data_IF_869141936081
#
_entry.id   IF_869141936081
#
_cell.length_a   1.000
_cell.length_b   1.000
_cell.length_c   1.000
_cell.angle_alpha   90.00
_cell.angle_beta   90.00
_cell.angle_gamma   90.00
#
_symmetry.space_group_name_H-M   'P 1'
#
loop_
_entity.id
_entity.type
_entity.pdbx_description
1 polymer ?
#
# COMPACT_ATOMS: atom_id res chain seq x y z
N UNK A 1 -65.29 28.42 -14.09
CA UNK A 1 -63.78 28.64 -14.31
C UNK A 1 -62.73 28.14 -13.33
N UNK A 2 -62.17 27.07 -12.86
CA UNK A 2 -61.28 26.97 -11.95
C UNK A 2 -60.39 26.50 -12.78
N UNK A 3 -59.23 27.09 -13.46
CA UNK A 3 -57.62 26.84 -13.73
C UNK A 3 -56.94 26.06 -12.77
N UNK A 4 -56.60 24.72 -12.66
CA UNK A 4 -55.87 24.08 -12.13
C UNK A 4 -54.33 24.58 -12.54
N UNK A 5 -53.70 25.25 -11.36
CA UNK A 5 -52.32 25.78 -12.39
C UNK A 5 -51.30 24.35 -11.34
N UNK A 6 -51.18 23.11 -12.70
CA UNK A 6 -49.88 22.04 -12.31
C UNK A 6 -48.55 23.08 -12.21
N UNK A 7 -48.30 23.46 -11.34
CA UNK A 7 -46.68 24.47 -11.24
C UNK A 7 -45.93 22.94 -11.74
N UNK A 8 -44.98 23.05 -13.19
CA UNK A 8 -44.09 22.81 -13.71
C UNK A 8 -43.00 22.42 -12.89
N UNK A 9 -43.04 23.23 -12.08
CA UNK A 9 -41.57 23.47 -10.70
C UNK A 9 -42.04 23.13 -9.60
N UNK A 10 -41.46 21.84 -8.73
CA UNK A 10 -41.69 21.56 -7.84
C UNK A 10 -41.30 22.32 -6.84
N UNK A 11 -41.61 23.28 -6.29
CA UNK A 11 -41.10 24.28 -4.83
C UNK A 11 -39.99 23.47 -3.63
N UNK A 12 -39.70 22.18 -3.67
CA UNK A 12 -38.39 21.59 -3.02
C UNK A 12 -37.87 21.04 -4.38
N UNK A 13 -36.54 21.89 -4.09
CA UNK A 13 -35.93 21.64 -5.34
C UNK A 13 -35.00 20.31 -5.00
N UNK A 14 -35.25 19.15 -3.54
CA UNK A 14 -34.66 17.91 -3.06
C UNK A 14 -35.59 16.49 -3.64
N UNK A 15 -36.95 17.02 -4.40
CA UNK A 15 -37.50 15.83 -4.82
C UNK A 15 -37.26 14.77 -5.33
N UNK A 16 -36.59 15.75 -6.79
CA UNK A 16 -35.78 15.24 -7.73
C UNK A 16 -34.36 14.67 -7.87
N UNK A 17 -33.40 15.24 -5.89
CA UNK A 17 -31.86 15.13 -6.47
C UNK A 17 -32.00 13.24 -5.97
N UNK A 18 -31.26 13.03 -6.88
CA UNK A 18 -31.20 11.52 -7.27
C UNK A 18 -29.54 11.08 -6.62
N UNK A 19 -28.90 12.21 -6.53
CA UNK A 19 -27.26 11.71 -6.22
C UNK A 19 -27.34 12.22 -4.82
N UNK A 20 -26.09 11.58 -4.08
CA UNK A 20 -25.68 12.71 -3.07
C UNK A 20 -24.90 13.67 -2.93
N UNK A 21 -25.22 14.44 -1.91
CA UNK A 21 -24.50 15.57 -2.04
C UNK A 21 -23.40 15.57 -0.62
N UNK A 22 -22.74 14.19 0.35
CA UNK A 22 -22.28 14.28 0.99
C UNK A 22 -20.66 14.14 0.63
N UNK A 23 -19.90 14.78 0.94
CA UNK A 23 -18.52 14.53 1.06
C UNK A 23 -17.75 13.33 1.98
N UNK A 24 -17.62 12.61 1.61
CA UNK A 24 -16.70 11.96 2.68
C UNK A 24 -15.03 11.67 2.52
N UNK A 25 -14.23 11.75 3.24
CA UNK A 25 -13.01 12.07 3.95
C UNK A 25 -12.50 11.06 4.20
N UNK A 26 -11.59 9.46 3.45
CA UNK A 26 -11.26 8.18 4.32
C UNK A 26 -9.88 8.54 3.53
N UNK A 27 -9.45 7.17 4.33
CA UNK A 27 -8.17 6.88 3.44
C UNK A 27 -8.14 4.98 3.22
N UNK A 28 -7.70 4.83 2.46
CA UNK A 28 -7.68 3.25 1.47
C UNK A 28 -6.63 2.82 1.63
N UNK A 29 -5.69 3.17 2.69
CA UNK A 29 -4.01 2.20 2.49
C UNK A 29 -3.15 2.77 3.46
N UNK A 30 -3.55 1.90 4.48
CA UNK A 30 -3.33 2.02 5.89
C UNK A 30 -2.04 0.54 5.92
N UNK A 31 -1.11 0.67 6.49
CA UNK A 31 -0.71 -0.27 7.44
C UNK A 31 -0.74 -0.67 8.54
N UNK A 32 -0.74 -1.99 9.24
CA UNK A 32 -0.95 -1.89 10.66
C UNK A 32 0.29 -3.05 11.24
N UNK A 33 0.61 -3.29 12.74
CA UNK A 33 1.47 -4.75 12.73
C UNK A 33 1.16 -5.97 12.08
N UNK A 34 0.05 -5.96 11.50
CA UNK A 34 0.21 -6.91 10.43
C UNK A 34 0.58 -7.14 9.57
N UNK A 35 1.00 -6.43 9.10
CA UNK A 35 2.12 -6.34 8.00
C UNK A 35 3.56 -6.30 8.32
N UNK A 36 4.34 -7.08 7.33
CA UNK A 36 5.34 -7.55 7.25
C UNK A 36 6.55 -6.37 7.37
N UNK A 37 6.27 -4.82 6.56
CA UNK A 37 6.93 -3.69 6.07
C UNK A 37 6.89 -2.76 7.69
N UNK A 38 5.41 -2.92 8.22
CA UNK A 38 4.96 -1.64 8.88
C UNK A 38 5.52 -2.33 10.35
N UNK A 39 5.62 -3.44 10.85
CA UNK A 39 6.17 -4.31 12.29
C UNK A 39 7.37 -3.95 12.16
N UNK A 40 8.79 -4.51 11.16
CA UNK A 40 10.09 -4.27 10.72
C UNK A 40 10.36 -2.96 10.80
N UNK A 41 9.64 -1.69 10.37
CA UNK A 41 9.84 -0.27 10.67
C UNK A 41 9.13 -0.30 11.88
N UNK A 42 8.74 -0.39 12.74
CA UNK A 42 8.68 -0.34 14.27
C UNK A 42 7.46 0.06 14.82
N UNK A 43 6.05 -0.04 13.87
CA UNK A 43 5.15 -0.05 13.99
C UNK A 43 4.57 -1.42 15.29
N UNK A 44 3.74 -1.19 15.99
CA UNK A 44 3.15 -2.18 16.77
C UNK A 44 1.43 -1.86 17.43
N UNK A 45 0.58 -0.38 16.58
CA UNK A 45 -0.48 -0.44 16.41
C UNK A 45 -1.44 -1.70 16.03
N UNK A 46 -2.26 -2.08 16.00
CA UNK A 46 -2.92 -3.24 15.59
C UNK A 46 -4.05 -2.48 14.61
N UNK A 47 -4.95 -3.69 13.69
CA UNK A 47 -6.48 -2.40 13.04
C UNK A 47 -6.90 -2.00 14.20
N UNK A 48 -7.44 -2.53 15.11
CA UNK A 48 -8.51 -1.95 16.01
C UNK A 48 -7.70 -0.46 16.21
N UNK A 49 -6.26 -0.14 16.76
CA UNK A 49 -6.10 0.76 17.02
C UNK A 49 -6.16 1.93 15.65
N UNK A 50 -5.49 1.08 14.72
CA UNK A 50 -6.21 2.45 13.11
C UNK A 50 -7.11 2.94 13.44
N UNK A 51 -8.58 1.68 13.46
CA UNK A 51 -10.16 2.21 13.46
C UNK A 51 -10.11 3.11 14.53
N UNK A 52 -9.83 2.87 16.08
CA UNK A 52 -9.49 4.00 16.75
C UNK A 52 -9.70 5.35 16.58
N UNK A 53 -8.20 5.59 15.84
CA UNK A 53 -7.72 6.97 15.65
C UNK A 53 -8.12 6.99 14.42
N UNK A 54 -8.60 6.66 13.44
CA UNK A 54 -9.26 7.41 12.60
C UNK A 54 -10.59 7.54 12.85
N UNK A 55 -11.22 7.03 13.93
CA UNK A 55 -12.84 7.61 14.54
C UNK A 55 -12.45 9.14 15.39
N UNK A 56 -11.15 9.32 15.40
CA UNK A 56 -10.30 10.28 16.39
C UNK A 56 -10.37 10.21 18.11
N UNK A 57 -10.21 8.86 17.90
CA UNK A 57 -10.06 8.82 19.52
C UNK A 57 -8.28 8.92 19.78
N UNK A 58 -7.78 9.20 21.07
CA UNK A 58 -6.42 9.37 21.38
C UNK A 58 -5.89 7.94 21.31
N UNK A 59 -4.74 8.02 20.82
CA UNK A 59 -3.75 6.60 21.17
C UNK A 59 -2.69 7.01 21.36
N UNK A 60 -1.54 6.05 21.50
CA UNK A 60 -0.37 6.22 21.47
C UNK A 60 0.31 5.90 20.61
N UNK A 61 1.15 6.56 19.84
CA UNK A 61 2.01 6.04 18.24
C UNK A 61 3.37 5.29 18.95
N UNK A 62 3.85 4.61 18.20
CA UNK A 62 4.77 3.24 18.31
C UNK A 62 5.98 4.32 18.72
N UNK A 63 6.57 5.81 18.26
CA UNK A 63 7.32 6.73 18.40
C UNK A 63 6.81 7.40 20.34
N UNK A 64 5.94 6.65 20.97
CA UNK A 64 5.54 6.98 22.26
C UNK A 64 4.26 8.24 22.57
N UNK A 65 4.48 9.09 21.91
CA UNK A 65 3.59 10.50 21.83
C UNK A 65 2.08 9.75 21.61
N UNK A 66 1.23 10.42 22.24
CA UNK A 66 -0.25 10.34 22.56
C UNK A 66 -1.05 11.53 21.30
N UNK A 67 -1.16 10.58 20.00
CA UNK A 67 -1.64 11.14 18.96
C UNK A 67 -3.37 11.05 18.74
N UNK A 68 -3.39 12.08 18.12
CA UNK A 68 -4.97 12.12 17.95
C UNK A 68 -5.23 12.68 16.36
N UNK A 69 -6.36 12.32 15.54
CA UNK A 69 -6.53 13.25 14.19
C UNK A 69 -7.76 14.76 14.85
N UNK A 70 -7.10 15.67 13.90
CA UNK A 70 -7.98 16.99 14.11
C UNK A 70 -9.41 17.06 13.63
N UNK A 71 -9.73 16.22 12.81
CA UNK A 71 -10.68 15.81 12.02
C UNK A 71 -11.07 14.19 12.00
N UNK A 72 -11.96 13.65 12.51
CA UNK A 72 -11.95 12.05 12.19
C UNK A 72 -12.62 11.63 10.75
N UNK A 73 -11.93 10.74 10.13
CA UNK A 73 -12.55 10.14 9.32
C UNK A 73 -13.80 9.26 9.09
N UNK A 74 -13.62 9.95 8.20
CA UNK A 74 -15.66 9.21 7.59
C UNK A 74 -15.40 7.50 6.79
N UNK A 75 -14.25 7.50 6.68
CA UNK A 75 -14.16 6.00 6.34
C UNK A 75 -12.55 5.57 6.38
N UNK A 76 -12.30 4.42 6.90
CA UNK A 76 -10.83 3.64 6.89
C UNK A 76 -10.73 2.10 6.30
N UNK A 77 -10.14 1.75 5.18
CA UNK A 77 -9.33 1.11 5.07
C UNK A 77 -7.94 0.04 5.62
N UNK A 78 -7.98 -0.58 6.27
CA UNK A 78 -6.78 -1.41 7.23
C UNK A 78 -6.11 -2.74 5.69
N UNK A 79 -4.80 -2.00 4.69
CA UNK A 79 -4.48 -2.67 3.59
C UNK A 79 -3.22 -3.48 3.66
N UNK A 80 -3.05 -4.34 4.58
CA UNK A 80 -1.98 -4.80 5.13
C UNK A 80 -1.34 -5.61 4.09
N UNK A 81 0.07 -6.12 3.97
CA UNK A 81 -0.03 -7.11 2.67
C UNK A 81 -0.16 -8.19 2.95
N UNK A 82 -0.82 -8.85 1.81
CA UNK A 82 -1.40 -10.06 1.96
C UNK A 82 -0.20 -11.24 2.17
N UNK A 83 0.99 -11.13 1.52
CA UNK A 83 1.93 -11.59 1.54
C UNK A 83 2.65 -12.10 3.09
N UNK A 84 2.37 -12.88 3.71
CA UNK A 84 2.68 -13.25 4.89
C UNK A 84 2.24 -12.52 6.29
N UNK A 85 0.83 -12.02 5.77
CA UNK A 85 -0.34 -11.51 6.63
C UNK A 85 0.00 -11.99 8.58
N UNK A 86 0.45 -11.11 9.03
CA UNK A 86 0.08 -11.29 10.88
C UNK A 86 1.22 -12.46 10.83
N UNK A 87 2.24 -13.23 9.74
CA UNK A 87 3.10 -13.75 10.68
C UNK A 87 4.44 -13.35 11.20
N UNK A 88 4.65 -12.13 10.81
CA UNK A 88 5.91 -11.42 11.72
C UNK A 88 5.70 -10.89 12.71
N UNK A 89 4.31 -10.56 12.99
CA UNK A 89 3.60 -10.81 14.19
C UNK A 89 3.42 -11.76 15.22
N UNK A 90 2.96 -12.56 14.59
CA UNK A 90 2.81 -13.56 15.64
C UNK A 90 4.64 -14.39 15.82
N UNK A 91 5.66 -14.27 14.97
CA UNK A 91 6.54 -14.68 15.28
C UNK A 91 7.24 -13.31 16.85
N UNK A 92 7.29 -12.50 16.37
CA UNK A 92 7.26 -11.04 17.10
C UNK A 92 6.41 -11.45 18.85
N UNK A 93 5.46 -11.94 18.75
CA UNK A 93 4.68 -13.11 19.78
C UNK A 93 5.25 -13.55 20.47
N UNK A 94 5.98 -14.71 19.54
CA UNK A 94 6.55 -15.98 20.35
C UNK A 94 6.16 -16.83 19.97
N UNK A 95 4.63 -16.96 18.93
CA UNK A 95 4.01 -18.39 18.31
C UNK A 95 5.33 -19.09 18.30
N UNK A 96 4.87 -20.29 18.63
CA UNK A 96 5.91 -22.09 18.99
C UNK A 96 6.43 -22.44 17.39
N UNK A 97 4.87 -22.52 16.71
CA UNK A 97 4.93 -23.71 15.40
C UNK A 97 6.08 -22.56 14.16
N UNK A 98 5.48 -20.85 14.35
CA UNK A 98 6.45 -20.17 13.56
C UNK A 98 7.77 -20.25 13.95
N UNK A 99 8.12 -20.21 14.64
CA UNK A 99 9.69 -20.49 15.68
C UNK A 99 10.04 -21.62 15.57
N UNK A 100 9.13 -22.84 15.23
CA UNK A 100 9.75 -24.21 15.03
C UNK A 100 10.82 -24.05 14.04
N UNK A 101 9.90 -23.62 12.85
CA UNK A 101 10.65 -23.34 11.86
C UNK A 101 12.02 -22.43 11.81
N UNK A 102 13.30 -23.02 10.72
CA UNK A 102 14.50 -22.28 10.20
C UNK A 102 14.03 -20.65 9.50
N UNK A 103 12.92 -20.30 8.94
CA UNK A 103 12.65 -19.11 8.72
C UNK A 103 12.15 -18.51 10.22
N UNK A 104 11.52 -18.98 10.43
CA UNK A 104 11.13 -17.78 12.13
C UNK A 104 11.68 -17.78 12.60
N UNK A 105 12.99 -19.18 13.33
CA UNK A 105 14.19 -18.60 13.96
C UNK A 105 14.57 -17.44 13.66
N UNK A 106 15.26 -17.55 12.48
CA UNK A 106 15.69 -16.43 11.74
C UNK A 106 15.10 -14.94 11.72
N UNK A 107 14.05 -14.84 11.46
CA UNK A 107 12.93 -14.04 11.43
C UNK A 107 13.06 -12.78 13.07
N UNK A 108 12.82 -14.08 14.09
CA UNK A 108 12.56 -13.61 14.84
C UNK A 108 14.36 -12.71 16.11
N UNK A 109 15.24 -13.66 15.80
CA UNK A 109 16.64 -13.29 15.69
C UNK A 109 16.75 -11.42 14.72
N UNK A 110 16.18 -11.39 13.58
CA UNK A 110 16.97 -10.59 13.00
C UNK A 110 15.76 -9.19 13.42
N UNK A 111 14.25 -9.45 13.84
CA UNK A 111 13.56 -8.79 15.17
C UNK A 111 14.23 -8.30 16.11
N UNK A 112 15.22 -8.63 17.04
CA UNK A 112 16.05 -8.26 18.20
C UNK A 112 16.19 -6.82 18.11
N UNK A 113 16.11 -6.23 17.68
CA UNK A 113 16.46 -5.07 17.71
C UNK A 113 17.65 -4.27 19.14
N UNK A 114 18.58 -3.82 18.53
CA UNK A 114 19.74 -3.87 19.34
C UNK A 114 19.10 -2.23 20.25
N UNK A 115 18.09 -1.46 19.82
CA UNK A 115 17.82 0.03 19.84
C UNK A 115 15.99 0.29 19.46
N UNK A 116 15.44 0.44 20.39
CA UNK A 116 14.03 0.53 19.85
C UNK A 116 13.67 1.77 18.95
N UNK A 117 12.49 2.04 18.13
CA UNK A 117 12.21 3.24 17.30
C UNK A 117 12.13 4.60 18.52
N UNK A 118 11.82 4.15 19.39
CA UNK A 118 11.45 5.38 20.12
C UNK A 118 12.80 6.37 20.74
N UNK A 119 13.63 5.40 21.28
CA UNK A 119 14.80 5.63 21.93
C UNK A 119 15.41 5.91 20.48
N UNK A 120 15.52 5.23 19.34
CA UNK A 120 16.40 6.39 17.99
C UNK A 120 15.88 7.69 17.48
N UNK A 121 14.67 7.55 17.65
CA UNK A 121 13.97 9.13 17.53
C UNK A 121 13.87 9.76 18.27
N UNK A 122 14.73 9.65 19.62
CA UNK A 122 14.75 10.42 20.67
C UNK A 122 16.41 10.85 20.97
N UNK A 123 17.33 9.84 20.23
CA UNK A 123 18.57 10.58 20.45
C UNK A 123 18.92 11.57 19.34
N UNK A 124 20.10 12.67 20.41
CA UNK A 124 20.48 13.25 19.81
C UNK A 124 21.28 13.49 18.53
N UNK A 125 21.66 12.53 18.19
CA UNK A 125 22.34 11.91 17.23
C UNK A 125 21.49 10.87 16.25
N UNK A 126 22.09 10.76 15.01
CA UNK A 126 21.70 9.77 14.20
C UNK A 126 22.21 8.35 14.18
N UNK A 127 23.42 7.91 15.03
CA UNK A 127 23.71 6.87 15.17
C UNK A 127 22.79 5.59 15.43
N UNK A 128 21.93 6.38 16.56
CA UNK A 128 21.16 5.18 16.69
C UNK A 128 20.04 5.00 15.67
N UNK A 129 19.35 6.14 15.04
CA UNK A 129 18.01 5.91 14.24
C UNK A 129 19.09 4.97 12.82
N UNK A 130 20.40 5.17 12.43
CA UNK A 130 21.10 4.46 12.00
C UNK A 130 21.51 3.04 12.00
N UNK A 131 21.99 2.93 13.36
CA UNK A 131 21.45 1.65 13.55
C UNK A 131 19.91 0.71 13.72
N UNK A 132 19.39 1.36 14.27
CA UNK A 132 17.78 0.95 14.05
C UNK A 132 17.59 0.24 12.11
N UNK A 133 18.10 1.49 11.32
CA UNK A 133 17.82 1.49 9.94
C UNK A 133 18.23 0.24 9.54
N UNK A 134 19.63 0.03 10.20
CA UNK A 134 20.54 -1.54 9.65
C UNK A 134 20.41 -2.52 10.26
N UNK A 135 18.91 -2.58 11.31
CA UNK A 135 19.11 -3.65 11.98
C UNK A 135 17.37 -3.82 11.69
N UNK A 136 16.63 -3.18 10.48
CA UNK A 136 15.34 -3.02 10.15
C UNK A 136 15.76 -3.81 8.78
N UNK A 137 16.64 -3.10 8.27
CA UNK A 137 17.62 -4.00 6.77
C UNK A 137 17.94 -5.36 7.06
N UNK A 138 18.07 -6.16 8.34
CA UNK A 138 18.59 -7.18 8.33
C UNK A 138 17.12 -7.99 8.37
N UNK A 139 15.76 -7.34 9.03
CA UNK A 139 14.84 -7.82 9.67
C UNK A 139 14.44 -8.46 8.04
N UNK A 140 13.82 -7.66 7.10
CA UNK A 140 13.71 -7.09 5.59
C UNK A 140 14.62 -8.37 4.79
N UNK A 141 15.84 -8.46 4.96
CA UNK A 141 16.41 -9.59 4.32
C UNK A 141 15.97 -10.83 5.12
N UNK A 142 15.77 -11.11 6.15
CA UNK A 142 15.46 -12.14 7.11
C UNK A 142 13.95 -12.86 6.40
N UNK A 143 13.05 -11.51 6.58
CA UNK A 143 12.08 -12.33 5.67
C UNK A 143 12.03 -12.58 3.99
N UNK A 144 12.68 -11.93 3.50
CA UNK A 144 13.08 -11.82 2.10
C UNK A 144 13.08 -13.30 1.69
N UNK A 145 13.79 -13.53 2.71
CA UNK A 145 14.67 -15.26 2.52
C UNK A 145 16.35 -15.43 1.71
N UNK A 146 16.03 -16.47 1.06
CA UNK A 146 17.18 -17.08 0.14
C UNK A 146 16.71 -16.62 -1.47
N UNK A 147 15.52 -16.08 -1.75
CA UNK A 147 15.37 -15.78 -2.98
C UNK A 147 15.71 -14.28 -3.71
N UNK A 148 16.40 -13.60 -4.18
CA UNK A 148 17.05 -12.58 -4.70
C UNK A 148 15.84 -11.89 -5.42
N UNK A 149 15.01 -10.71 -4.83
CA UNK A 149 14.46 -10.19 -5.24
C UNK A 149 12.85 -9.80 -4.17
N UNK A 150 11.50 -9.56 -4.18
CA UNK A 150 10.57 -9.57 -3.64
C UNK A 150 10.15 -11.31 -3.01
N UNK A 151 11.14 -12.13 -3.02
CA UNK A 151 10.70 -12.87 -2.18
C UNK A 151 10.15 -12.90 -0.92
N UNK A 152 9.61 -13.85 -0.33
CA UNK A 152 9.20 -13.89 1.19
C UNK A 152 9.71 -15.35 1.54
N UNK A 153 10.17 -15.40 2.47
CA UNK A 153 10.30 -16.53 3.11
C UNK A 153 9.28 -17.47 3.19
N UNK A 154 9.52 -18.56 3.25
CA UNK A 154 8.73 -19.88 3.46
C UNK A 154 9.05 -20.23 5.05
N UNK A 155 7.74 -19.90 5.50
CA UNK A 155 6.97 -19.97 7.17
C UNK A 155 6.65 -21.05 7.11
N UNK A 156 6.18 -21.86 6.16
CA UNK A 156 5.24 -23.28 6.42
C UNK A 156 3.95 -22.67 6.87
N UNK A 157 3.73 -21.92 6.63
CA UNK A 157 2.09 -21.58 6.73
C UNK A 157 0.88 -22.24 5.90
N UNK A 158 0.33 -22.55 6.92
CA UNK A 158 -1.16 -23.09 5.63
C UNK A 158 -2.20 -22.14 5.80
N UNK A 159 -3.40 -22.84 4.29
CA UNK A 159 -4.72 -22.14 4.95
C UNK A 159 -5.19 -21.95 5.70
N UNK A 160 -5.20 -22.55 7.08
CA UNK A 160 -5.56 -22.83 8.09
C UNK A 160 -5.31 -21.09 8.77
N UNK A 161 -4.18 -20.93 8.84
CA UNK A 161 -3.35 -19.60 9.19
C UNK A 161 -4.07 -18.82 8.89
N UNK A 162 -3.51 -18.62 7.07
CA UNK A 162 -3.79 -17.45 6.81
C UNK A 162 -5.62 -17.17 6.98
N UNK A 163 -6.62 -18.11 7.19
CA UNK A 163 -7.94 -17.85 7.38
C UNK A 163 -8.39 -17.17 9.03
N UNK A 164 -6.94 -17.97 9.24
CA UNK A 164 -7.31 -17.13 11.10
C UNK A 164 -7.21 -15.95 11.12
N UNK A 165 -5.63 -14.98 10.70
CA UNK A 165 -5.33 -14.23 10.56
C UNK A 165 -6.72 -13.04 9.32
N UNK A 166 -7.19 -13.84 8.24
CA UNK A 166 -7.58 -12.66 7.44
C UNK A 166 -9.68 -12.99 8.41
N UNK A 167 -9.77 -13.81 9.31
CA UNK A 167 -10.88 -13.88 10.03
C UNK A 167 -10.71 -12.55 11.31
N UNK A 168 -9.62 -12.26 11.54
CA UNK A 168 -9.22 -11.28 12.78
C UNK A 168 -9.45 -10.01 11.90
N UNK A 169 -8.69 -9.98 10.76
CA UNK A 169 -8.99 -8.25 9.96
C UNK A 169 -10.43 -8.18 9.88
N UNK A 170 -10.99 -9.07 9.42
CA UNK A 170 -12.95 -8.95 9.14
C UNK A 170 -13.39 -8.81 10.36
N UNK A 171 -13.17 -9.10 11.51
CA UNK A 171 -13.97 -9.40 12.65
C UNK A 171 -13.37 -7.54 13.73
N UNK A 172 -12.17 -7.36 13.24
CA UNK A 172 -11.10 -5.72 13.21
C UNK A 172 -12.79 -5.00 12.72
N UNK A 173 -12.62 -5.00 11.10
CA UNK A 173 -13.41 -4.03 10.49
C UNK A 173 -14.93 -4.17 11.08
N UNK A 174 -15.36 -5.26 11.27
CA UNK A 174 -16.61 -5.13 11.86
C UNK A 174 -17.03 -4.33 12.95
N UNK A 175 -16.15 -4.69 14.07
CA UNK A 175 -16.36 -4.45 15.10
C UNK A 175 -16.03 -2.39 15.52
N UNK A 176 -15.61 -1.85 14.40
CA UNK A 176 -15.31 -0.83 14.19
C UNK A 176 -16.42 -0.04 13.25
N UNK A 177 -17.24 -0.92 12.74
CA UNK A 177 -18.18 -0.47 11.07
C UNK A 177 -19.44 0.28 12.67
N UNK A 178 -19.89 1.58 12.29
CA UNK A 178 -20.63 2.35 12.37
C UNK A 178 -21.35 3.13 11.53
N UNK A 179 -22.51 2.42 11.21
CA UNK A 179 -23.23 3.06 9.44
C UNK A 179 -23.82 4.48 9.85
N UNK A 180 -23.63 4.85 9.05
CA UNK A 180 -23.44 6.47 9.17
C UNK A 180 -22.59 7.39 9.90
N UNK A 181 -22.14 6.85 10.57
CA UNK A 181 -20.94 8.10 11.56
C UNK A 181 -19.43 7.02 11.09
N UNK A 182 -19.48 5.97 10.77
CA UNK A 182 -18.11 5.74 10.15
C UNK A 182 -18.22 4.12 9.73
N UNK A 183 -17.35 4.24 8.57
CA UNK A 183 -17.94 2.98 7.42
C UNK A 183 -16.11 2.40 7.67
N UNK A 184 -16.12 1.15 7.79
CA UNK A 184 -15.19 -0.32 7.51
C UNK A 184 -15.60 -1.01 6.11
N UNK A 185 -14.13 -1.23 6.04
CA UNK A 185 -13.84 -2.45 4.69
C UNK A 185 -12.82 -3.29 5.23
N UNK A 186 -13.62 -4.74 5.14
CA UNK A 186 -12.29 -5.70 4.67
C UNK A 186 -11.52 -5.75 3.32
N UNK A 187 -9.99 -5.18 3.33
CA UNK A 187 -8.75 -5.27 2.73
C UNK A 187 -7.93 -5.77 2.95
N UNK A 188 -7.03 -5.74 2.28
CA UNK A 188 -5.85 -6.18 2.06
C UNK A 188 -4.71 -5.17 0.65
N UNK A 189 -3.17 -5.53 1.05
CA UNK A 189 -2.72 -4.69 -0.17
C UNK A 189 -2.18 -6.27 -0.79
N UNK A 190 -2.11 -6.21 -2.18
CA UNK A 190 -1.32 -7.40 -3.10
C UNK A 190 0.00 -6.48 -3.94
N UNK A 191 1.11 -7.24 -3.43
CA UNK A 191 2.52 -6.86 -3.35
C UNK A 191 3.36 -7.14 -4.34
N UNK A 192 3.38 -6.72 -6.04
CA UNK A 192 4.57 -6.88 -6.97
C UNK A 192 5.05 -6.17 -7.19
N UNK A 193 6.79 -6.13 -7.07
CA UNK A 193 7.91 -5.70 -7.45
C UNK A 193 7.62 -5.09 -8.75
N UNK A 194 7.55 -5.33 -9.69
CA UNK A 194 7.28 -4.95 -10.98
C UNK A 194 6.05 -5.17 -11.50
N UNK A 195 5.18 -4.24 -11.83
CA UNK A 195 3.94 -3.68 -11.78
C UNK A 195 2.86 -3.05 -11.05
N UNK A 196 3.63 -2.71 -9.78
CA UNK A 196 3.19 -2.26 -9.17
C UNK A 196 2.02 -2.88 -7.93
N UNK A 197 1.72 -2.08 -6.60
CA UNK A 197 0.78 -2.90 -5.80
C UNK A 197 -0.86 -2.91 -5.93
N UNK A 198 -1.68 -3.42 -5.35
CA UNK A 198 -2.59 -2.94 -5.35
C UNK A 198 -3.84 -3.04 -3.99
N UNK A 199 -4.06 -2.68 -3.65
CA UNK A 199 -5.35 -2.64 -2.39
C UNK A 199 -6.64 -3.10 -2.69
N UNK A 200 -6.74 -4.18 -2.48
CA UNK A 200 -8.35 -4.98 -2.44
C UNK A 200 -9.42 -4.64 -1.64
N UNK A 201 -10.08 -4.04 -1.57
CA UNK A 201 -11.63 -4.06 -1.17
C UNK A 201 -12.37 -4.62 -1.35
N UNK A 202 -13.31 -5.12 0.13
CA UNK A 202 -14.56 -5.90 -0.29
C UNK A 202 -15.52 -4.98 0.52
N UNK A 203 -16.41 -4.91 -0.45
CA UNK A 203 -17.57 -4.04 0.12
C UNK A 203 -18.67 -4.67 1.14
N UNK A 204 -18.25 -5.96 1.11
CA UNK A 204 -19.59 -6.71 2.29
C UNK A 204 -19.11 -7.19 3.34
N UNK A 205 -20.24 -7.95 4.16
CA UNK A 205 -20.27 -7.82 5.10
C UNK A 205 -19.38 -9.40 5.58
N UNK A 206 -19.07 -9.73 6.43
CA UNK A 206 -18.24 -11.10 7.25
C UNK A 206 -18.90 -12.46 6.53
N UNK A 207 -20.07 -12.45 6.39
CA UNK A 207 -20.75 -13.70 5.72
C UNK A 207 -20.14 -13.99 4.52
N UNK A 208 -19.93 -12.74 3.15
CA UNK A 208 -19.45 -12.99 2.11
C UNK A 208 -18.02 -12.92 2.18
N UNK A 209 -17.31 -11.72 2.46
CA UNK A 209 -15.73 -11.84 3.04
C UNK A 209 -14.88 -13.58 3.03
N UNK A 210 -15.71 -13.99 4.09
CA UNK A 210 -14.66 -14.86 4.49
C UNK A 210 -14.76 -16.39 3.68
N UNK A 211 -15.74 -16.01 2.93
CA UNK A 211 -15.93 -17.24 2.04
C UNK A 211 -14.33 -17.41 1.30
N UNK A 212 -13.46 -16.61 1.32
CA UNK A 212 -12.14 -16.56 0.87
C UNK A 212 -11.18 -15.93 1.49
N UNK A 213 -10.35 -16.66 1.10
CA UNK A 213 -8.70 -15.91 1.81
C UNK A 213 -8.32 -14.90 0.68
N UNK A 214 -7.40 -13.81 0.99
CA UNK A 214 -6.68 -13.11 0.54
C UNK A 214 -5.66 -13.78 -0.58
N UNK A 215 -5.68 -13.22 -2.14
CA UNK A 215 -4.87 -13.85 -2.93
C UNK A 215 -3.77 -12.46 -2.77
N UNK A 216 -2.96 -13.80 -3.14
CA UNK A 216 -1.52 -12.74 -2.83
C UNK A 216 -0.56 -12.89 -4.08
N UNK A 217 0.61 -12.26 -3.85
CA UNK A 217 1.46 -12.61 -4.98
C UNK A 217 2.39 -13.38 -4.93
N UNK A 218 2.25 -14.62 -3.90
CA UNK A 218 2.64 -16.08 -3.66
C UNK A 218 1.80 -16.56 -4.81
N UNK A 219 0.60 -16.46 -4.93
CA UNK A 219 -0.28 -17.13 -6.27
C UNK A 219 -0.25 -16.78 -7.08
N UNK A 220 -0.13 -15.30 -7.86
CA UNK A 220 0.39 -14.92 -9.13
C UNK A 220 0.38 -13.71 -8.69
N UNK A 221 1.75 -13.12 -9.64
CA UNK A 221 2.07 -11.83 -9.87
C UNK A 221 1.68 -11.33 -11.00
N UNK A 222 0.43 -11.63 -11.54
CA UNK A 222 0.00 -11.41 -12.80
C UNK A 222 -1.01 -10.63 -12.47
N UNK A 223 -1.70 -9.23 -12.50
CA UNK A 223 -2.69 -8.58 -12.28
C UNK A 223 -4.07 -9.44 -13.07
N UNK A 224 -3.99 -9.97 -13.94
CA UNK A 224 -5.02 -10.72 -14.98
C UNK A 224 -5.39 -12.18 -14.19
N UNK A 225 -4.32 -12.44 -13.65
CA UNK A 225 -5.11 -13.47 -12.29
C UNK A 225 -5.48 -12.76 -11.17
N UNK A 226 -5.37 -11.51 -10.53
CA UNK A 226 -5.88 -11.13 -9.42
C UNK A 226 -7.39 -11.07 -9.62
N UNK A 227 -7.58 -9.96 -11.13
CA UNK A 227 -8.94 -9.79 -11.81
C UNK A 227 -9.77 -11.00 -11.64
N UNK A 228 -9.36 -12.51 -12.57
CA UNK A 228 -9.78 -13.47 -11.77
C UNK A 228 -10.05 -13.83 -11.22
N UNK A 229 -9.52 -14.19 -10.00
CA UNK A 229 -9.53 -14.17 -8.63
C UNK A 229 -11.09 -13.36 -8.10
N UNK A 230 -10.32 -11.93 -8.40
CA UNK A 230 -11.94 -11.06 -8.33
C UNK A 230 -13.68 -11.49 -8.63
N UNK A 231 -13.57 -12.06 -10.02
CA UNK A 231 -14.21 -12.13 -10.60
C UNK A 231 -15.23 -13.32 -9.90
N UNK A 232 -14.28 -14.61 -9.61
CA UNK A 232 -14.81 -15.73 -8.92
C UNK A 232 -15.65 -15.36 -7.86
N UNK A 233 -14.97 -14.46 -7.11
CA UNK A 233 -15.85 -13.67 -5.74
C UNK A 233 -16.79 -13.41 -5.86
N UNK A 234 -17.10 -12.55 -6.98
CA UNK A 234 -18.60 -11.87 -7.49
C UNK A 234 -19.24 -12.90 -7.96
N UNK A 235 -18.91 -13.68 -8.75
CA UNK A 235 -20.01 -14.80 -9.09
C UNK A 235 -20.22 -15.97 -8.65
N UNK A 236 -19.62 -16.20 -7.34
CA UNK A 236 -19.92 -17.48 -6.44
C UNK A 236 -20.86 -16.66 -5.18
N UNK A 237 -20.40 -15.64 -4.91
CA UNK A 237 -20.67 -14.85 -3.63
C UNK A 237 -21.88 -13.81 -3.83
N UNK A 238 -21.78 -13.43 -5.06
CA UNK A 238 -23.21 -12.01 -5.00
C UNK A 238 -22.56 -10.87 -4.62
N UNK A 239 -21.29 -10.77 -3.73
CA UNK A 239 -20.71 -9.94 -3.46
C UNK A 239 -20.11 -8.68 -3.88
N UNK A 240 -18.80 -7.71 -3.93
CA UNK A 240 -18.54 -6.58 -4.76
C UNK A 240 -17.56 -6.68 -4.32
N UNK A 241 -16.25 -6.63 -5.16
CA UNK A 241 -15.33 -6.29 -4.99
C UNK A 241 -14.39 -5.63 -6.03
N UNK A 242 -13.37 -5.07 -5.82
CA UNK A 242 -12.56 -3.79 -6.72
C UNK A 242 -11.06 -3.68 -5.78
N UNK A 243 -9.93 -3.15 -7.52
CA UNK A 243 -8.42 -2.94 -6.56
C UNK A 243 -8.04 -1.52 -6.98
N UNK A 244 -7.31 -0.85 -5.99
CA UNK A 244 -6.76 0.31 -5.89
C UNK A 244 -5.60 0.36 -6.47
N UNK A 245 -4.63 0.34 -7.77
CA UNK A 245 -3.26 0.16 -7.98
C UNK A 245 -2.65 1.62 -7.41
N UNK A 246 -1.57 1.50 -7.01
CA UNK A 246 -0.42 2.17 -6.53
C UNK A 246 0.83 2.41 -7.15
N UNK A 247 1.78 3.14 -6.50
CA UNK A 247 3.12 2.91 -6.96
C UNK A 247 3.80 2.57 -8.19
N UNK A 248 3.16 3.48 -8.87
CA UNK A 248 3.48 3.24 -10.49
C UNK A 248 4.61 3.53 -10.85
N UNK A 249 5.40 4.57 -10.24
CA UNK A 249 7.02 5.35 -9.46
C UNK A 249 7.71 4.22 -9.26
N UNK A 250 7.28 3.27 -8.69
CA UNK A 250 7.72 2.15 -8.61
C UNK A 250 7.85 0.91 -9.07
N UNK A 251 7.35 0.72 -10.27
CA UNK A 251 6.45 -0.22 -10.70
C UNK A 251 7.13 -0.58 -12.20
N UNK A 252 8.57 -0.54 -11.86
CA UNK A 252 9.72 -0.54 -12.94
C UNK A 252 8.86 -0.64 -14.73
N UNK A 253 8.55 0.79 -14.63
CA UNK A 253 7.81 0.86 -15.90
C UNK A 253 6.55 -0.43 -16.92
N UNK A 254 5.79 -0.46 -15.41
CA UNK A 254 5.17 -1.90 -16.38
C UNK A 254 3.60 -1.73 -15.64
N UNK A 255 3.37 -0.48 -14.82
CA UNK A 255 2.24 0.10 -14.23
C UNK A 255 1.19 0.25 -15.30
N UNK A 256 1.35 1.50 -16.27
CA UNK A 256 1.23 2.02 -17.37
C UNK A 256 1.82 1.10 -19.01
N UNK A 257 2.04 0.05 -19.02
CA UNK A 257 2.65 -0.02 -19.77
C UNK A 257 1.65 -0.43 -21.37
N UNK A 258 2.01 -0.34 -22.30
CA UNK A 258 1.11 -1.09 -23.90
C UNK A 258 1.07 -2.13 -23.95
N UNK A 259 1.65 -2.74 -23.24
CA UNK A 259 1.38 -4.58 -23.25
C UNK A 259 1.06 -5.07 -22.38
N UNK A 260 0.50 -6.00 -22.29
CA UNK A 260 0.20 -7.16 -20.42
C UNK A 260 1.53 -7.62 -20.40
N UNK A 261 1.55 -8.16 -18.82
CA UNK A 261 2.70 -8.53 -18.13
C UNK A 261 3.06 -9.85 -18.81
N UNK A 262 2.77 -10.57 -20.00
CA UNK A 262 3.86 -11.67 -20.80
C UNK A 262 4.06 -10.94 -22.33
N UNK A 263 3.55 -9.77 -22.07
CA UNK A 263 4.39 -8.84 -23.22
C UNK A 263 3.65 -8.78 -24.94
N UNK A 264 2.16 -9.23 -24.54
CA UNK A 264 1.15 -8.94 -25.60
C UNK A 264 0.45 -8.03 -26.01
N UNK A 265 0.10 -7.36 -26.78
CA UNK A 265 -0.69 -6.17 -27.03
C UNK A 265 -1.73 -5.82 -26.29
N UNK A 266 -2.18 -4.80 -25.14
CA UNK A 266 -3.29 -4.42 -24.92
C UNK A 266 -4.72 -4.53 -26.27
N UNK A 267 -5.36 -5.43 -25.55
CA UNK A 267 -6.97 -5.38 -26.06
C UNK A 267 -8.04 -4.43 -25.49
N UNK A 268 -9.51 -4.41 -26.48
CA UNK A 268 -9.94 -3.83 -26.07
C UNK A 268 -10.72 -4.26 -24.55
N UNK A 269 -10.90 -5.64 -24.90
CA UNK A 269 -11.25 -6.71 -23.53
C UNK A 269 -10.22 -6.56 -21.98
N UNK A 270 -9.32 -6.17 -22.30
CA UNK A 270 -8.33 -6.07 -21.49
C UNK A 270 -8.34 -4.60 -20.93
N UNK A 271 -8.68 -3.51 -21.44
CA UNK A 271 -9.02 -2.29 -21.20
C UNK A 271 -10.21 -2.06 -20.08
N UNK A 272 -11.34 -2.69 -21.36
CA UNK A 272 -12.62 -2.87 -20.32
C UNK A 272 -12.37 -4.16 -18.55
N UNK A 273 -11.61 -4.50 -18.74
CA UNK A 273 -11.41 -5.89 -17.72
C UNK A 273 -10.77 -4.69 -16.22
N UNK A 274 -9.32 -4.11 -16.77
CA UNK A 274 -8.79 -3.45 -15.97
C UNK A 274 -9.79 -2.26 -15.52
N UNK A 275 -10.77 -1.39 -16.49
CA UNK A 275 -11.43 -0.56 -15.88
C UNK A 275 -12.48 -0.97 -14.98
N UNK A 276 -12.99 -1.82 -14.92
CA UNK A 276 -13.90 -2.75 -13.96
C UNK A 276 -13.26 -3.13 -12.65
N UNK A 277 -11.93 -3.39 -12.52
CA UNK A 277 -11.52 -4.16 -11.73
C UNK A 277 -10.60 -2.89 -10.88
N UNK A 278 -10.34 -2.44 -11.25
CA UNK A 278 -9.22 -0.65 -11.01
C UNK A 278 -9.74 0.61 -11.48
N UNK A 279 -10.73 0.53 -10.98
CA UNK A 279 -11.24 2.15 -11.63
C UNK A 279 -10.76 3.10 -10.54
N UNK A 280 -10.12 3.06 -9.98
CA UNK A 280 -9.50 4.08 -9.27
C UNK A 280 -7.54 3.93 -9.73
N UNK A 281 -6.89 5.01 -9.42
CA UNK A 281 -5.54 5.07 -9.06
C UNK A 281 -4.59 5.95 -7.88
N UNK A 282 -3.90 5.45 -6.68
CA UNK A 282 -3.33 6.01 -5.89
C UNK A 282 -1.94 7.06 -6.43
N UNK A 283 -2.39 8.14 -6.62
CA UNK A 283 -1.66 8.68 -7.15
C UNK A 283 -0.25 9.24 -6.13
N UNK A 284 -0.30 8.93 -5.05
CA UNK A 284 1.33 9.51 -3.78
C UNK A 284 0.78 8.69 -2.64
N UNK A 285 1.71 8.26 -2.01
CA UNK A 285 1.79 7.34 -0.85
C UNK A 285 3.19 7.93 -0.38
N UNK A 286 3.68 7.43 0.86
CA UNK A 286 4.92 7.27 1.54
C UNK A 286 6.28 7.02 0.64
N UNK A 287 5.93 6.33 -0.32
CA UNK A 287 6.78 6.03 -1.33
C UNK A 287 6.48 6.60 -2.61
N UNK A 288 6.72 8.41 -2.14
CA UNK A 288 6.15 9.01 -3.04
C UNK A 288 5.27 9.49 -3.95
N UNK A 289 4.89 10.45 -5.05
CA UNK A 289 4.23 10.69 -6.09
C UNK A 289 4.32 9.90 -7.61
N UNK A 290 3.28 8.76 -7.84
CA UNK A 290 3.13 8.47 -9.08
C UNK A 290 2.33 9.18 -10.10
N UNK A 291 1.85 10.41 -9.64
CA UNK A 291 0.81 11.21 -11.10
C UNK A 291 2.24 11.67 -12.30
N UNK A 292 2.79 12.31 -12.31
CA UNK A 292 4.13 12.78 -13.04
C UNK A 292 5.25 12.61 -12.46
N UNK A 293 6.05 13.54 -13.11
CA UNK A 293 7.85 13.77 -12.87
C UNK A 293 8.85 14.73 -13.62
N UNK A 294 9.41 15.42 -13.34
CA UNK A 294 9.74 16.49 -13.78
C UNK A 294 10.42 16.43 -15.37
N UNK A 295 10.66 15.24 -15.58
CA UNK A 295 10.92 14.47 -16.75
C UNK A 295 10.30 14.44 -17.65
N UNK A 296 8.49 14.23 -17.15
CA UNK A 296 7.32 13.92 -17.94
C UNK A 296 6.72 15.44 -17.75
N UNK A 297 6.65 16.11 -17.30
CA UNK A 297 6.35 17.26 -17.32
C UNK A 297 7.21 18.56 -16.42
N UNK A 298 8.04 19.28 -17.68
CA UNK A 298 9.13 20.18 -17.03
C UNK A 298 8.76 21.28 -16.57
N UNK A 299 7.20 21.88 -16.73
CA UNK A 299 6.90 22.84 -16.96
C UNK A 299 5.78 22.96 -15.97
N UNK A 300 5.73 21.99 -14.93
CA UNK A 300 5.03 21.28 -13.88
C UNK A 300 5.65 21.73 -12.51
N UNK A 301 5.37 23.10 -11.82
CA UNK A 301 6.48 23.77 -10.72
C UNK A 301 6.16 22.57 -9.28
N UNK A 302 4.67 21.40 -9.97
CA UNK A 302 4.91 20.31 -8.30
C UNK A 302 5.15 19.32 -9.10
N UNK A 303 5.47 19.37 -9.99
CA UNK A 303 6.27 17.84 -10.43
C UNK A 303 7.33 17.49 -9.76
N UNK A 304 7.94 17.99 -9.37
CA UNK A 304 9.04 17.69 -8.12
C UNK A 304 9.05 17.47 -6.64
N UNK A 305 7.69 17.91 -6.31
CA UNK A 305 7.51 17.24 -4.88
C UNK A 305 7.10 16.13 -4.53
N UNK A 306 7.76 15.87 -3.28
CA UNK A 306 7.62 14.29 -2.69
C UNK A 306 8.29 12.76 -3.87
N UNK A 307 9.35 13.49 -4.38
CA UNK A 307 9.86 12.41 -5.19
C UNK A 307 10.43 11.47 -4.30
N UNK A 308 10.03 10.07 -4.54
CA UNK A 308 10.38 9.01 -3.54
C UNK A 308 12.23 8.81 -4.20
N UNK A 309 13.25 8.94 -3.43
CA UNK A 309 14.23 8.78 -3.29
C UNK A 309 14.81 7.36 -2.42
N UNK A 310 15.08 6.67 -3.06
CA UNK A 310 15.93 4.88 -2.23
C UNK A 310 17.16 6.00 -1.71
N UNK A 311 17.09 5.42 0.08
CA UNK A 311 18.34 5.65 0.77
C UNK A 311 18.79 6.78 1.44
N UNK A 312 17.48 7.99 1.45
CA UNK A 312 17.46 9.36 2.03
C UNK A 312 16.93 8.85 3.63
N UNK A 313 17.41 8.75 4.37
CA UNK A 313 17.34 8.65 5.68
C UNK A 313 17.16 10.66 6.10
N UNK A 314 16.12 10.82 7.01
CA UNK A 314 15.78 12.25 7.55
C UNK A 314 16.87 13.49 7.78
N UNK A 315 17.99 12.99 7.48
CA UNK A 315 19.34 13.67 7.76
C UNK A 315 20.53 13.46 6.22
N UNK A 316 19.75 13.53 5.54
CA UNK A 316 21.11 13.52 4.33
C UNK A 316 20.20 14.86 3.52
N UNK A 317 20.98 15.97 4.05
CA UNK A 317 20.96 17.27 3.06
C UNK A 317 21.89 16.35 1.30
N UNK A 318 22.01 16.72 0.24
CA UNK A 318 22.91 16.08 -0.80
C UNK A 318 24.62 16.57 -0.47
N UNK A 319 24.81 16.25 0.41
CA UNK A 319 26.03 16.38 1.42
C UNK A 319 26.71 15.26 1.64
N UNK A 320 26.71 14.17 0.49
CA UNK A 320 27.63 12.95 0.77
C UNK A 320 28.44 11.96 -0.42
N UNK A 321 28.44 12.92 -1.53
CA UNK A 321 29.79 12.43 -2.28
C UNK A 321 30.78 13.28 -1.54
N UNK A 322 31.51 13.15 -0.31
CA UNK A 322 32.75 13.52 -0.43
C UNK A 322 33.41 12.35 1.05
N UNK A 323 33.03 10.96 0.66
CA UNK A 323 34.24 10.24 1.48
C UNK A 323 35.70 10.58 0.90
N UNK A 324 36.38 10.93 1.38
CA UNK A 324 38.16 11.29 1.23
C UNK A 324 38.19 9.75 0.93
N UNK A 325 38.53 9.83 -0.48
CA UNK A 325 39.42 8.47 -0.83
C UNK A 325 41.06 9.64 -0.70
N UNK A 326 42.03 8.69 -0.35
CA UNK A 326 43.24 9.21 -0.79
C UNK A 326 43.45 9.34 -1.96
N UNK A 327 43.84 10.77 -1.94
CA UNK A 327 44.29 11.31 -3.53
C UNK A 327 45.50 10.69 -3.80
N UNK A 328 46.09 10.27 -4.62
CA UNK A 328 46.49 9.31 -5.50
C UNK A 328 46.08 8.45 -6.87
N UNK A 329 46.77 9.17 -7.69
CA UNK A 329 45.75 7.97 -9.02
C UNK A 329 45.01 7.31 -9.31
N UNK A 330 43.71 7.91 -9.95
CA UNK A 330 43.22 7.67 -11.31
C UNK A 330 42.25 8.48 -12.03
N UNK A 331 43.08 8.40 -13.64
CA UNK A 331 42.76 10.06 -14.63
C UNK A 331 40.88 9.86 -14.13
N UNK A 332 40.43 11.08 -14.27
CA UNK A 332 39.48 11.88 -14.69
C UNK A 332 38.83 10.98 -16.08
N UNK A 333 37.69 9.92 -15.45
CA UNK A 333 37.29 9.54 -16.83
C UNK A 333 36.04 10.44 -16.88
N UNK A 334 35.82 11.72 -16.88
CA UNK A 334 33.84 12.73 -17.38
C UNK A 334 33.84 11.51 -18.08
N UNK A 335 32.98 10.46 -17.96
CA UNK A 335 32.08 9.89 -18.57
C UNK A 335 31.01 10.35 -18.73
N UNK A 336 30.23 10.65 -20.14
CA UNK A 336 28.86 11.16 -19.79
C UNK A 336 28.05 10.65 -18.59
N UNK A 337 27.13 12.03 -17.66
CA UNK A 337 26.32 11.55 -16.78
C UNK A 337 25.05 10.74 -17.35
N UNK A 338 25.15 9.70 -17.37
CA UNK A 338 24.11 9.16 -18.48
C UNK A 338 22.50 9.52 -18.20
N UNK A 339 21.99 10.37 -19.05
CA UNK A 339 21.01 11.06 -18.71
C UNK A 339 19.53 10.03 -18.14
N UNK A 340 19.44 10.09 -17.03
CA UNK A 340 18.36 8.91 -16.73
C UNK A 340 17.01 8.26 -17.78
N UNK A 341 16.92 7.05 -18.28
CA UNK A 341 15.81 7.33 -19.23
C UNK A 341 14.76 7.96 -18.55
N UNK A 342 13.76 8.35 -19.40
CA UNK A 342 12.23 9.08 -18.98
C UNK A 342 11.49 8.01 -18.64
N UNK A 343 11.04 7.44 -17.46
CA UNK A 343 9.58 7.03 -17.19
C UNK A 343 8.34 6.45 -17.61
N UNK A 344 8.64 5.82 -18.98
CA UNK A 344 7.70 5.99 -19.81
C UNK A 344 6.18 5.57 -19.61
N UNK A 345 6.67 4.62 -18.53
CA UNK A 345 5.19 3.47 -18.22
C UNK A 345 5.11 3.18 -16.64
N UNK A 346 5.49 4.59 -15.85
CA UNK A 346 5.61 4.62 -14.77
C UNK A 346 4.57 5.68 -14.10
N UNK A 347 4.37 7.01 -14.24
CA UNK A 347 3.29 7.89 -13.96
C UNK A 347 1.96 7.79 -14.64
N UNK A 348 0.96 8.24 -14.17
CA UNK A 348 -0.10 8.29 -14.78
C UNK A 348 -0.19 9.41 -15.89
N UNK A 349 0.44 10.26 -15.84
CA UNK A 349 0.54 11.33 -17.03
C UNK A 349 1.38 10.94 -18.23
N UNK A 350 2.06 10.19 -18.01
CA UNK A 350 2.86 9.40 -18.89
C UNK A 350 2.04 8.40 -19.98
N UNK A 351 0.78 8.15 -18.88
CA UNK A 351 -0.43 6.60 -19.76
C UNK A 351 -0.80 7.95 -20.57
N UNK A 352 -1.85 9.02 -20.29
CA UNK A 352 -2.22 9.83 -20.44
C UNK A 352 -1.98 10.62 -21.87
N UNK A 353 -0.69 10.78 -21.71
CA UNK A 353 -0.20 11.20 -22.79
C UNK A 353 0.49 10.04 -24.31
N UNK A 354 0.53 8.81 -24.04
CA UNK A 354 0.76 7.30 -24.61
C UNK A 354 -1.15 7.89 -25.20
N UNK A 355 -2.01 7.80 -24.54
CA UNK A 355 -3.59 7.67 -25.21
C UNK A 355 -3.99 9.03 -25.95
N UNK A 356 -3.40 10.49 -25.62
CA UNK A 356 -3.49 11.82 -26.73
C UNK A 356 -2.86 11.13 -28.16
N UNK A 357 -1.92 10.32 -27.99
CA UNK A 357 -0.87 10.57 -29.83
C UNK A 357 -1.86 9.09 -30.39
N UNK A 358 -2.19 8.58 -30.01
CA UNK A 358 -2.84 7.18 -30.61
C UNK A 358 -4.30 8.38 -31.46
#
# INVERSE_FOLDING_TARGET
MVHVAFAEESYSPHVNRSHTTNVYWGDTHVHTALSSDALIFGTRLTPDDAYRFAKGEKIRAASGEEVRLRRPLDFLIVSDHAENMGVIARIAAGDEALLATQAGKRTAEALNYPVSLLEALNADTDDLLNAFNAATLMAIKADQGLVKGLGHADYGIDERFCRSVWKEVIESAERHNDPGRFTTFSGYEWTVAAGGHRNVIFADGPELTSQVVPFSAFDSSDPEDLWAYLNDYEERSGGQVFAIPHNGNLSGNRMFALTTRRGEPLTAAYARRRSRWEPLYEVTQIKGHGETHPLISPNDEFAADEIFRWGITKSQPDSKKQAKRPADEKEQTEGPVERRPVPVNSYARSALMLGLGQ
#
